data_IF_729076258855
#
_entry.id   IF_729076258855
#
_cell.length_a   1.000
_cell.length_b   1.000
_cell.length_c   1.000
_cell.angle_alpha   90.00
_cell.angle_beta   90.00
_cell.angle_gamma   90.00
#
_symmetry.space_group_name_H-M   'P 1'
#
loop_
_entity.id
_entity.type
_entity.pdbx_description
1 polymer ?
#
# COMPACT_ATOMS: atom_id res chain seq x y z
N UNK A 1 6.10 -13.24 -25.09
CA UNK A 1 5.39 -14.20 -24.93
C UNK A 1 3.65 -14.20 -24.69
N UNK A 2 3.04 -13.93 -23.79
CA UNK A 2 2.02 -14.00 -23.33
C UNK A 2 1.29 -12.89 -23.95
N UNK A 3 1.83 -11.11 -24.22
CA UNK A 3 1.19 -10.94 -24.94
C UNK A 3 1.22 -10.92 -26.85
N UNK A 4 1.88 -12.21 -27.60
CA UNK A 4 1.95 -12.62 -28.64
C UNK A 4 0.64 -14.07 -28.58
N UNK A 5 0.40 -14.33 -27.61
CA UNK A 5 -0.32 -15.36 -27.68
C UNK A 5 -1.90 -15.18 -27.49
N UNK A 6 -1.96 -13.46 -26.85
CA UNK A 6 -3.15 -13.11 -26.27
C UNK A 6 -4.01 -12.00 -27.32
N UNK A 7 -5.21 -12.68 -27.49
CA UNK A 7 -5.93 -12.52 -28.51
C UNK A 7 -6.99 -11.25 -28.14
N UNK A 8 -6.89 -11.06 -27.41
CA UNK A 8 -8.11 -9.61 -26.72
C UNK A 8 -6.74 -8.42 -26.72
N UNK A 9 -7.34 -7.46 -27.50
CA UNK A 9 -6.46 -6.66 -28.01
C UNK A 9 -6.02 -5.44 -26.58
N UNK A 10 -7.10 -5.26 -25.72
CA UNK A 10 -6.99 -4.63 -24.42
C UNK A 10 -6.19 -5.57 -23.86
N UNK A 11 -6.37 -6.88 -23.56
CA UNK A 11 -5.25 -7.49 -22.53
C UNK A 11 -3.63 -7.66 -23.19
N UNK A 12 -3.68 -7.77 -24.40
CA UNK A 12 -2.66 -7.66 -25.15
C UNK A 12 -1.35 -6.46 -24.83
N UNK A 13 -2.55 -5.20 -24.68
CA UNK A 13 -1.61 -3.85 -24.68
C UNK A 13 -1.23 -3.79 -23.19
N UNK A 14 -2.27 -3.96 -21.87
CA UNK A 14 -1.67 -4.65 -20.96
C UNK A 14 -0.64 -4.78 -20.51
N UNK A 15 -0.58 -5.99 -21.17
CA UNK A 15 0.82 -6.93 -21.11
C UNK A 15 1.89 -6.59 -21.61
N UNK A 16 1.60 -5.76 -22.97
CA UNK A 16 2.91 -5.25 -23.54
C UNK A 16 3.31 -4.04 -22.34
N UNK A 17 2.43 -3.54 -22.03
CA UNK A 17 3.03 -1.80 -20.52
C UNK A 17 3.69 -2.93 -19.50
N UNK A 18 2.78 -3.80 -19.09
CA UNK A 18 3.87 -4.48 -17.99
C UNK A 18 5.15 -5.01 -18.42
N UNK A 19 5.64 -5.90 -19.76
CA UNK A 19 6.64 -6.36 -19.96
C UNK A 19 7.45 -4.72 -20.47
N UNK A 20 7.07 -4.02 -20.94
CA UNK A 20 8.17 -2.27 -20.72
C UNK A 20 8.74 -1.91 -19.31
N UNK A 21 7.50 -1.76 -18.35
CA UNK A 21 7.87 -1.80 -16.93
C UNK A 21 8.89 -2.26 -16.70
N UNK A 22 8.87 -4.15 -16.78
CA UNK A 22 10.03 -4.61 -16.29
C UNK A 22 11.21 -4.77 -16.84
N UNK A 23 11.52 -3.64 -17.88
CA UNK A 23 12.78 -3.65 -18.83
C UNK A 23 13.41 -2.28 -18.39
N UNK A 24 12.34 -1.25 -17.14
CA UNK A 24 12.95 0.07 -16.59
C UNK A 24 13.12 -0.78 -14.93
N UNK A 25 12.35 -1.65 -14.24
CA UNK A 25 12.12 -1.17 -13.07
C UNK A 25 12.82 -2.82 -12.87
N UNK A 26 13.75 -3.23 -11.84
CA UNK A 26 14.18 -2.74 -10.86
C UNK A 26 15.43 -1.45 -11.35
N UNK A 27 15.97 -1.92 -12.25
CA UNK A 27 17.32 -1.56 -12.99
C UNK A 27 17.18 -0.09 -12.81
N UNK A 28 16.37 0.82 -13.17
CA UNK A 28 16.04 1.73 -13.32
C UNK A 28 14.94 2.54 -12.15
N UNK A 29 15.05 4.12 -12.11
CA UNK A 29 14.24 4.47 -11.14
C UNK A 29 12.34 4.52 -12.01
N UNK A 30 11.91 4.54 -11.39
CA UNK A 30 10.38 4.69 -11.80
C UNK A 30 10.15 5.57 -12.05
N UNK A 31 9.82 6.09 -13.40
CA UNK A 31 8.96 7.55 -13.89
C UNK A 31 7.49 7.47 -14.00
N UNK A 32 6.86 6.94 -12.99
CA UNK A 32 5.36 6.76 -13.47
C UNK A 32 4.50 5.98 -12.25
N UNK A 33 3.46 6.12 -11.99
CA UNK A 33 2.84 5.08 -10.41
C UNK A 33 2.52 3.91 -11.10
N UNK A 34 2.44 3.48 -12.20
CA UNK A 34 2.37 1.99 -12.64
C UNK A 34 3.85 1.80 -12.64
N UNK A 35 5.01 2.00 -12.77
CA UNK A 35 6.34 1.50 -12.92
C UNK A 35 6.88 1.65 -10.94
N UNK A 36 6.36 2.34 -10.59
CA UNK A 36 6.68 2.58 -8.86
C UNK A 36 6.07 1.35 -8.29
N UNK A 37 4.49 0.94 -8.52
CA UNK A 37 3.67 0.44 -7.62
C UNK A 37 4.47 -1.44 -8.08
N UNK A 38 4.51 -1.63 -9.23
CA UNK A 38 5.24 -2.78 -9.68
C UNK A 38 6.12 -3.12 -9.22
N UNK A 39 7.50 -2.05 -9.04
CA UNK A 39 8.85 -2.58 -8.57
C UNK A 39 8.22 -2.84 -6.83
N UNK A 40 7.14 -1.68 -6.27
CA UNK A 40 7.01 -2.07 -4.95
C UNK A 40 6.63 -3.85 -4.76
N UNK A 41 5.75 -4.10 -5.72
CA UNK A 41 5.05 -5.83 -5.89
C UNK A 41 6.25 -6.68 -5.77
N UNK A 42 7.03 -6.50 -6.97
CA UNK A 42 8.42 -6.94 -7.25
C UNK A 42 9.43 -7.39 -5.87
N UNK A 43 9.59 -6.55 -5.36
CA UNK A 43 10.63 -6.07 -4.06
C UNK A 43 9.50 -6.91 -3.05
N UNK A 44 8.35 -6.79 -2.90
CA UNK A 44 7.63 -7.48 -2.09
C UNK A 44 7.96 -8.95 -2.12
N UNK A 45 7.85 -9.36 -3.17
CA UNK A 45 7.32 -10.56 -3.83
C UNK A 45 9.13 -11.26 -3.70
N UNK A 46 9.67 -10.48 -3.85
CA UNK A 46 11.19 -11.05 -3.71
C UNK A 46 11.52 -10.87 -2.02
N UNK A 47 11.10 -10.27 -1.11
CA UNK A 47 11.65 -10.88 -0.20
C UNK A 47 10.73 -11.87 0.89
N UNK A 48 9.42 -11.79 0.10
CA UNK A 48 8.45 -13.13 0.62
C UNK A 48 9.28 -14.38 0.48
N UNK A 49 9.76 -14.78 -1.06
CA UNK A 49 10.38 -15.82 -1.64
C UNK A 49 11.74 -16.29 -0.88
N UNK A 50 12.10 -15.24 -0.59
CA UNK A 50 13.87 -15.36 0.39
C UNK A 50 13.71 -15.98 1.58
N UNK A 51 13.01 -15.20 2.39
CA UNK A 51 12.67 -15.29 4.01
C UNK A 51 11.29 -16.58 4.30
N UNK A 52 10.54 -16.37 3.03
CA UNK A 52 9.31 -17.33 3.58
C UNK A 52 8.36 -16.74 4.60
N UNK A 53 8.52 -15.46 4.85
CA UNK A 53 8.13 -14.75 5.92
C UNK A 53 6.36 -14.47 5.90
N UNK A 54 6.42 -13.70 7.44
CA UNK A 54 5.31 -12.82 7.55
C UNK A 54 5.97 -11.44 7.92
N UNK A 55 4.98 -10.43 7.53
CA UNK A 55 4.83 -9.26 8.48
C UNK A 55 5.78 -8.40 7.58
N UNK A 56 6.16 -8.53 6.27
CA UNK A 56 6.67 -7.26 5.03
C UNK A 56 5.79 -6.61 5.24
N UNK A 57 5.86 -5.36 5.74
CA UNK A 57 5.32 -4.25 5.74
C UNK A 57 5.60 -3.19 4.50
N UNK A 58 4.42 -2.70 3.49
CA UNK A 58 4.77 -1.61 3.02
C UNK A 58 5.09 -0.24 3.09
N UNK A 59 5.02 -0.28 4.72
CA UNK A 59 5.73 1.26 5.00
C UNK A 59 4.38 2.24 4.31
N UNK A 60 5.10 3.58 4.99
CA UNK A 60 4.29 4.90 4.54
C UNK A 60 3.89 4.96 3.37
N UNK A 61 3.22 4.31 2.82
CA UNK A 61 3.11 4.15 1.31
C UNK A 61 2.25 4.74 0.80
N UNK A 62 1.63 6.09 1.10
CA UNK A 62 0.57 7.22 0.38
C UNK A 62 1.72 8.31 0.48
N UNK A 63 3.10 8.51 1.32
CA UNK A 63 3.86 9.02 1.32
C UNK A 63 5.25 8.96 0.23
N UNK A 64 5.64 7.85 -0.18
CA UNK A 64 6.79 7.51 -0.87
C UNK A 64 6.32 7.09 -2.65
N UNK A 65 4.51 7.09 -2.38
CA UNK A 65 4.08 7.29 -3.97
C UNK A 65 3.36 8.10 -4.40
N UNK A 66 3.23 9.15 -3.30
CA UNK A 66 2.69 10.46 -3.83
C UNK A 66 3.01 11.16 -4.80
N UNK A 67 4.51 11.40 -5.11
CA UNK A 67 5.54 12.00 -5.95
C UNK A 67 4.77 11.32 -7.21
N UNK A 68 4.49 9.85 -7.55
CA UNK A 68 4.36 9.50 -8.70
C UNK A 68 2.86 9.62 -8.99
N UNK A 69 2.15 9.42 -8.19
CA UNK A 69 0.69 10.17 -8.22
C UNK A 69 0.66 11.15 -8.79
N UNK A 70 0.86 12.24 -8.40
CA UNK A 70 0.51 13.89 -8.02
C UNK A 70 1.15 13.92 -9.67
N UNK A 71 2.70 13.17 -9.70
CA UNK A 71 2.85 13.35 -11.43
C UNK A 71 2.20 13.10 -12.50
N UNK A 72 1.54 11.79 -12.34
CA UNK A 72 0.87 11.01 -13.28
C UNK A 72 -1.08 12.15 -13.45
N UNK A 73 -1.52 12.04 -12.34
CA UNK A 73 -2.14 13.35 -12.61
C UNK A 73 -2.23 14.46 -13.01
N UNK A 74 -0.82 15.23 -13.03
CA UNK A 74 -0.57 16.21 -13.56
C UNK A 74 -0.64 15.86 -15.11
N UNK A 75 -0.42 15.10 -15.40
CA UNK A 75 -0.12 14.59 -16.55
C UNK A 75 -1.18 13.56 -17.54
N UNK A 76 -2.40 14.29 -17.02
CA UNK A 76 -3.82 13.60 -17.46
C UNK A 76 -3.83 11.99 -17.39
N UNK A 77 -3.32 11.37 -16.54
CA UNK A 77 -3.56 9.93 -15.91
C UNK A 77 -5.17 9.92 -14.87
N UNK A 78 -5.63 9.13 -15.18
CA UNK A 78 -7.07 9.16 -14.78
C UNK A 78 -7.04 8.62 -12.88
N UNK A 79 -8.05 9.05 -12.12
CA UNK A 79 -7.41 8.47 -11.28
C UNK A 79 -8.34 6.94 -10.66
N UNK A 80 -8.91 6.90 -11.49
CA UNK A 80 -9.82 5.30 -11.69
C UNK A 80 -8.56 4.62 -11.94
N UNK A 81 -7.81 4.66 -12.73
CA UNK A 81 -6.67 4.05 -13.70
C UNK A 81 -6.02 3.69 -12.46
N UNK A 82 -5.49 4.91 -11.47
CA UNK A 82 -4.35 4.59 -9.83
C UNK A 82 -5.19 3.68 -8.99
N UNK A 83 -6.75 4.10 -8.78
CA UNK A 83 -7.59 3.24 -7.91
C UNK A 83 -7.40 1.69 -8.72
N UNK A 84 -7.21 1.64 -10.05
CA UNK A 84 -7.19 0.04 -10.28
C UNK A 84 -5.94 -0.34 -9.53
N UNK A 85 -4.91 0.17 -10.40
CA UNK A 85 -3.82 -0.16 -9.69
C UNK A 85 -3.70 -0.56 -8.01
N UNK A 86 -3.96 -0.05 -7.64
CA UNK A 86 -4.14 -0.01 -5.91
C UNK A 86 -5.11 -1.32 -5.66
N UNK A 87 -5.63 -1.49 -6.05
CA UNK A 87 -7.10 -2.73 -6.44
C UNK A 87 -5.78 -4.00 -6.89
N UNK A 88 -5.85 -3.67 -8.24
CA UNK A 88 -4.61 -4.87 -8.48
C UNK A 88 -3.08 -5.27 -7.23
N UNK A 89 -2.56 -4.18 -6.34
CA UNK A 89 -2.09 -4.36 -5.69
C UNK A 89 -2.82 -5.44 -4.33
N UNK A 90 -3.43 -4.44 -3.98
CA UNK A 90 -4.31 -5.46 -2.81
C UNK A 90 -4.87 -7.12 -2.93
N UNK A 91 -5.49 -6.97 -4.44
CA UNK A 91 -5.81 -9.03 -5.40
C UNK A 91 -4.17 -9.70 -4.88
N UNK A 92 -3.20 -8.92 -4.86
CA UNK A 92 -2.02 -9.77 -5.45
C UNK A 92 -1.32 -10.13 -3.93
N UNK A 93 -1.80 -9.29 -3.08
CA UNK A 93 -0.98 -9.62 -1.19
C UNK A 93 -2.18 -10.35 -0.92
N UNK A 94 -3.19 -10.69 -1.33
CA UNK A 94 -4.44 -11.24 -1.25
C UNK A 94 -4.14 -13.02 -1.44
N UNK A 95 -3.76 -12.93 -2.43
CA UNK A 95 -3.09 -14.61 -3.10
C UNK A 95 -1.84 -14.61 -2.53
N UNK A 96 -1.22 -13.88 -1.85
CA UNK A 96 -0.04 -14.46 -1.53
C UNK A 96 0.06 -15.77 -0.11
N UNK A 97 0.64 -16.63 -0.32
CA UNK A 97 0.98 -17.62 0.57
C UNK A 97 1.95 -17.94 1.66
N UNK A 98 1.87 -18.30 2.24
CA UNK A 98 3.46 -18.74 3.32
C UNK A 98 3.66 -20.46 3.44
N UNK A 99 3.80 -20.87 3.27
CA UNK A 99 4.40 -22.11 3.30
C UNK A 99 4.84 -22.40 5.30
N UNK A 100 4.15 -23.17 6.14
CA UNK A 100 3.87 -23.41 7.39
C UNK A 100 4.24 -24.75 7.63
N UNK A 101 4.55 -24.81 9.07
CA UNK A 101 4.56 -26.10 9.33
C UNK A 101 2.95 -26.44 10.09
N UNK A 102 2.79 -27.44 10.40
CA UNK A 102 1.38 -27.73 11.22
C UNK A 102 0.89 -27.35 12.16
N UNK A 103 1.86 -26.90 13.22
CA UNK A 103 1.88 -26.45 14.12
C UNK A 103 1.85 -24.85 14.16
N UNK A 104 2.70 -24.06 13.27
CA UNK A 104 2.27 -23.07 12.93
C UNK A 104 1.17 -22.66 12.44
N UNK A 105 0.56 -23.74 11.29
CA UNK A 105 -0.65 -23.54 10.53
C UNK A 105 -1.73 -23.28 11.44
N UNK A 106 -1.64 -24.74 12.59
CA UNK A 106 -2.92 -24.29 13.61
C UNK A 106 -2.76 -22.89 14.29
N UNK A 107 -1.71 -22.33 14.80
CA UNK A 107 -1.50 -21.20 15.47
C UNK A 107 -1.90 -19.71 14.62
N UNK A 108 -1.47 -20.02 13.09
CA UNK A 108 -2.55 -18.43 12.66
C UNK A 108 -3.23 -19.26 11.97
N UNK A 109 -3.72 -20.03 11.90
CA UNK A 109 -5.34 -20.21 11.11
C UNK A 109 -6.47 -19.03 10.92
N UNK A 110 -6.66 -18.64 9.79
CA UNK A 110 -7.63 -17.57 9.41
C UNK A 110 -6.62 -16.34 9.92
N UNK A 111 -5.71 -15.83 9.86
CA UNK A 111 -4.74 -14.91 10.36
C UNK A 111 -4.28 -14.35 8.61
N UNK A 112 -4.19 -12.92 8.88
CA UNK A 112 -3.81 -12.39 7.17
C UNK A 112 -2.36 -12.70 7.58
N UNK A 113 -1.35 -12.33 6.70
CA UNK A 113 0.06 -12.36 6.40
C UNK A 113 0.73 -11.04 7.12
N UNK A 114 0.09 -9.98 7.86
CA UNK A 114 0.21 -9.24 8.28
C UNK A 114 1.10 -8.39 7.51
N UNK A 115 1.02 -8.00 6.49
CA UNK A 115 1.03 -6.98 5.55
C UNK A 115 0.87 -5.51 5.51
N UNK A 116 1.55 -4.60 6.63
CA UNK A 116 1.01 -3.13 6.77
C UNK A 116 1.26 -2.79 6.07
N UNK A 117 0.25 -1.97 5.26
CA UNK A 117 0.29 -0.58 4.60
C UNK A 117 -0.26 0.35 5.67
N UNK A 118 0.56 1.64 5.62
CA UNK A 118 0.74 2.38 6.46
C UNK A 118 0.36 4.02 5.62
N UNK A 119 -0.61 4.73 6.13
CA UNK A 119 -0.93 6.14 5.59
C UNK A 119 -1.17 6.89 6.47
N UNK A 120 -1.07 8.55 6.30
CA UNK A 120 -1.15 9.20 7.25
C UNK A 120 -0.08 9.47 8.27
N UNK A 121 -0.71 10.27 9.50
CA UNK A 121 0.61 10.70 9.96
C UNK A 121 1.27 11.86 9.91
N UNK A 122 1.60 12.58 11.11
CA UNK A 122 2.98 12.94 10.90
C UNK A 122 3.77 13.10 9.95
N UNK A 123 4.04 14.59 9.38
CA UNK A 123 5.33 14.28 8.61
C UNK A 123 6.98 14.67 9.80
N UNK A 124 8.03 14.76 9.23
CA UNK A 124 8.88 15.18 10.02
C UNK A 124 9.04 16.40 10.57
N UNK A 125 8.42 17.49 9.82
CA UNK A 125 8.14 18.73 9.92
C UNK A 125 7.12 19.39 11.30
N UNK A 126 6.27 17.85 11.61
CA UNK A 126 4.80 18.06 12.41
C UNK A 126 3.61 18.69 11.69
N UNK A 127 3.69 18.59 10.23
CA UNK A 127 2.95 18.89 9.63
C UNK A 127 1.92 17.58 9.08
N UNK A 128 0.70 18.14 9.00
CA UNK A 128 -0.01 16.19 8.17
C UNK A 128 0.25 15.84 7.08
N UNK A 129 0.40 14.59 7.30
CA UNK A 129 1.23 13.83 5.98
C UNK A 129 0.15 12.87 4.98
N UNK A 130 -1.38 13.52 5.17
CA UNK A 130 -2.41 12.88 4.73
C UNK A 130 -2.51 13.77 3.05
N UNK A 131 -2.81 12.89 1.97
CA UNK A 131 -2.61 13.45 0.78
C UNK A 131 -3.73 13.03 0.00
N UNK A 132 -4.25 13.94 -1.39
CA UNK A 132 -5.11 12.88 -2.20
C UNK A 132 -4.70 11.22 -2.36
N UNK A 133 -3.32 10.74 -2.98
CA UNK A 133 -3.40 9.52 -2.40
C UNK A 133 -3.83 8.30 -1.42
N UNK A 134 -3.89 9.21 -0.08
CA UNK A 134 -4.59 8.84 1.20
C UNK A 134 -5.72 8.58 1.03
N UNK A 135 -6.56 9.52 0.32
CA UNK A 135 -7.82 9.54 0.38
C UNK A 135 -8.60 8.58 -0.57
N UNK A 136 -7.63 8.42 -1.61
CA UNK A 136 -7.54 7.10 -2.68
C UNK A 136 -7.70 5.99 -1.98
N UNK A 137 -6.31 5.68 -1.23
CA UNK A 137 -6.68 4.39 -0.62
C UNK A 137 -7.50 4.13 0.60
N UNK A 138 -7.99 4.86 0.96
CA UNK A 138 -8.69 5.09 2.07
C UNK A 138 -10.39 4.70 1.47
N UNK A 139 -10.70 5.10 0.14
CA UNK A 139 -11.67 4.96 -0.69
C UNK A 139 -11.54 3.79 -1.32
N UNK A 140 -10.48 3.05 -1.31
CA UNK A 140 -10.14 1.79 -2.02
C UNK A 140 -11.04 0.84 -1.43
N UNK A 141 -10.93 0.66 -0.07
CA UNK A 141 -11.60 -0.11 1.22
C UNK A 141 -12.84 -0.29 1.15
N UNK A 142 -13.26 0.54 0.87
CA UNK A 142 -15.03 0.66 0.64
C UNK A 142 -15.34 -0.31 -0.13
N UNK A 143 -14.45 0.40 -1.42
CA UNK A 143 -15.06 -0.27 -2.94
C UNK A 143 -14.51 -1.44 -3.26
N UNK A 144 -13.29 -2.08 -2.64
CA UNK A 144 -13.19 -3.24 -2.77
C UNK A 144 -12.01 -3.98 -1.80
N UNK A 145 -12.99 -4.40 -0.58
CA UNK A 145 -12.56 -4.64 0.99
C UNK A 145 -11.64 -5.74 0.52
N UNK A 146 -10.77 -6.12 1.30
CA UNK A 146 -9.54 -7.41 0.81
C UNK A 146 -9.48 -7.94 2.72
N UNK A 147 -8.53 -8.99 2.64
CA UNK A 147 -8.10 -9.36 4.15
C UNK A 147 -6.26 -8.82 3.96
N UNK A 148 -6.03 -8.58 3.07
CA UNK A 148 -4.30 -7.94 2.84
C UNK A 148 -4.06 -6.67 1.90
N UNK A 149 -3.65 -5.92 1.80
CA UNK A 149 -2.54 -5.57 3.01
C UNK A 149 -3.40 -5.49 4.18
N UNK A 150 -3.06 -5.62 5.34
CA UNK A 150 -3.72 -4.98 6.35
C UNK A 150 -3.18 -3.25 6.09
N UNK A 151 -4.46 -2.42 5.85
CA UNK A 151 -4.64 -0.93 6.02
C UNK A 151 -4.57 -0.49 7.47
N UNK A 152 -3.80 0.65 7.68
CA UNK A 152 -3.31 0.83 8.73
C UNK A 152 -3.06 2.43 9.08
N UNK A 153 -3.85 3.51 9.45
CA UNK A 153 -4.06 5.17 9.01
C UNK A 153 -3.51 5.42 11.03
N UNK A 154 -2.51 6.25 10.84
CA UNK A 154 -2.21 7.28 11.25
C UNK A 154 -2.68 8.29 11.64
N UNK A 155 -2.95 8.93 12.97
CA UNK A 155 -4.12 10.21 13.26
C UNK A 155 -3.30 10.59 14.26
N UNK A 156 -3.29 11.92 14.02
CA UNK A 156 -2.93 13.06 15.12
C UNK A 156 -3.98 13.96 15.31
N UNK A 157 -4.24 15.10 16.23
CA UNK A 157 -4.76 16.01 16.76
C UNK A 157 -5.49 17.15 15.20
N UNK A 158 -3.83 17.34 14.48
CA UNK A 158 -4.15 18.50 13.46
C UNK A 158 -4.55 17.98 12.23
N UNK A 159 -5.10 16.53 12.24
CA UNK A 159 -5.42 15.90 10.91
C UNK A 159 -6.63 16.14 10.01
N UNK A 160 -6.36 16.07 8.93
CA UNK A 160 -7.02 16.70 7.86
C UNK A 160 -8.76 16.08 8.11
N UNK A 161 -9.80 16.82 8.71
CA UNK A 161 -11.11 16.08 8.80
C UNK A 161 -11.74 15.12 8.16
N UNK A 162 -11.45 15.98 6.27
CA UNK A 162 -11.88 14.94 5.48
C UNK A 162 -11.85 13.64 5.19
N UNK A 163 -10.22 13.96 5.25
CA UNK A 163 -9.61 12.35 5.16
C UNK A 163 -9.92 11.61 6.43
N UNK A 164 -10.16 11.78 7.73
CA UNK A 164 -10.07 11.03 8.59
C UNK A 164 -11.66 10.45 9.06
N UNK A 165 -12.33 11.19 8.06
CA UNK A 165 -13.95 11.04 7.88
C UNK A 165 -14.14 10.17 7.22
N UNK A 166 -12.89 9.99 5.59
CA UNK A 166 -13.06 8.39 4.61
C UNK A 166 -12.79 7.43 5.82
N UNK A 167 -11.59 7.21 6.75
CA UNK A 167 -11.16 6.42 7.24
C UNK A 167 -12.19 5.98 8.43
N UNK A 168 -12.96 6.43 8.84
CA UNK A 168 -14.12 6.52 9.71
C UNK A 168 -15.52 5.49 8.89
N UNK A 169 -15.37 6.23 7.44
CA UNK A 169 -16.57 5.37 6.92
C UNK A 169 -16.26 4.35 6.34
N UNK A 170 -14.94 4.21 5.82
CA UNK A 170 -14.53 2.51 5.58
C UNK A 170 -14.45 1.86 6.69
N UNK A 171 -14.09 2.17 8.21
CA UNK A 171 -14.34 1.27 8.62
C UNK A 171 -16.06 1.27 8.96
N UNK A 172 -16.91 1.85 9.31
CA UNK A 172 -18.33 1.77 9.45
C UNK A 172 -18.78 0.96 8.43
N UNK A 173 -18.03 0.46 7.24
CA UNK A 173 -18.75 -0.01 6.12
C UNK A 173 -18.45 -1.40 6.28
N UNK A 174 -17.89 -1.52 7.10
CA UNK A 174 -17.51 -3.47 8.06
C UNK A 174 -16.30 -3.73 6.97
N UNK A 175 -15.87 -3.25 6.48
CA UNK A 175 -14.04 -3.57 5.33
C UNK A 175 -13.76 -4.09 7.10
N UNK A 176 -14.11 -3.63 8.43
CA UNK A 176 -12.98 -3.82 9.30
C UNK A 176 -11.25 -3.26 8.95
N UNK A 177 -11.31 -2.14 8.61
CA UNK A 177 -10.07 -1.48 8.03
C UNK A 177 -10.56 -0.33 7.86
N UNK A 178 -9.61 0.87 7.94
CA UNK A 178 -8.14 0.54 8.86
C UNK A 178 -8.19 0.46 10.30
N UNK A 179 -6.98 -0.23 10.61
CA UNK A 179 -6.56 -0.22 11.78
C UNK A 179 -5.85 1.81 12.19
N UNK A 180 -6.48 2.08 13.27
CA UNK A 180 -6.25 4.21 13.64
C UNK A 180 -4.96 3.32 14.49
N UNK A 181 -3.65 4.08 14.44
CA UNK A 181 -2.76 4.25 15.18
C UNK A 181 -3.01 5.86 15.70
N UNK A 182 -2.19 5.96 16.63
CA UNK A 182 -2.65 7.76 17.42
C UNK A 182 -0.80 8.25 17.74
N UNK A 183 -0.62 8.99 17.04
CA UNK A 183 0.37 9.23 16.84
C UNK A 183 0.93 9.97 18.14
N UNK A 184 -0.57 10.86 19.15
CA UNK A 184 -0.36 11.19 20.26
C UNK A 184 0.31 10.37 20.97
N UNK A 185 0.36 9.07 21.05
CA UNK A 185 0.53 7.99 21.60
C UNK A 185 1.67 7.15 21.24
N UNK A 186 2.16 7.14 19.99
CA UNK A 186 2.99 6.40 19.17
C UNK A 186 4.46 7.34 18.82
N UNK A 187 4.18 8.46 19.05
CA UNK A 187 5.47 9.26 18.73
C UNK A 187 6.31 9.24 20.15
N UNK A 188 5.64 9.72 21.34
CA UNK A 188 5.58 9.27 23.04
C UNK A 188 6.24 8.29 23.15
N UNK A 189 5.80 7.32 22.82
CA UNK A 189 6.15 5.97 23.17
C UNK A 189 7.52 5.73 22.23
N UNK A 190 7.73 5.86 21.03
CA UNK A 190 8.95 5.33 20.52
C UNK A 190 10.14 6.31 20.99
N UNK A 191 10.02 7.69 21.38
CA UNK A 191 10.80 8.51 22.04
C UNK A 191 11.54 7.92 23.03
N UNK A 192 11.01 7.31 24.29
CA UNK A 192 10.96 6.60 25.32
C UNK A 192 11.73 5.65 24.90
N UNK A 193 11.64 5.08 23.44
CA UNK A 193 12.50 3.57 23.17
C UNK A 193 13.88 4.22 22.73
N UNK A 194 14.21 5.26 22.56
CA UNK A 194 15.38 6.22 22.05
C UNK A 194 15.71 6.42 20.53
N UNK A 195 14.19 6.44 20.26
CA UNK A 195 14.18 7.05 18.46
C UNK A 195 14.08 8.16 18.57
N UNK A 196 14.93 9.10 17.58
CA UNK A 196 14.60 10.84 17.64
C UNK A 196 13.34 11.02 17.04
N UNK A 197 12.86 12.63 17.24
CA UNK A 197 11.68 13.13 16.69
C UNK A 197 11.05 12.63 15.29
N UNK A 198 12.55 12.76 14.59
CA UNK A 198 12.54 12.62 12.78
C UNK A 198 12.26 11.59 12.31
N UNK A 199 12.67 9.97 13.66
CA UNK A 199 12.68 8.89 12.80
C UNK A 199 11.14 8.71 13.66
N UNK A 200 10.40 9.17 14.72
CA UNK A 200 9.11 8.75 15.32
C UNK A 200 7.99 9.22 14.42
N UNK A 201 8.60 10.32 13.43
CA UNK A 201 7.36 10.90 13.20
C UNK A 201 7.12 10.10 11.21
#
# INVERSE_FOLDING_TARGET
KMAEECSDPERKEQLLTIAENCRVVPENKPQNFHQAIQLVWFTHLALMLEVNGQNHCFGRFDQYMYPFYAQDIKNGVSEDFIMNLVHELKLKCSDLWVLRNQTESLAYAGCPLWMHMLMGGMLPNGKDGCNELTDLILKSITEMPTKAPVMSFRYHDNINRKTFRLALEAIRSGASQPAIFNDNVCIPTLLSLGFTLKEAR
#
